data_IF_394785904542
#
_entry.id   IF_394785904542
#
_cell.length_a   1.000
_cell.length_b   1.000
_cell.length_c   1.000
_cell.angle_alpha   90.00
_cell.angle_beta   90.00
_cell.angle_gamma   90.00
#
_symmetry.space_group_name_H-M   'P 1'
#
loop_
_entity.id
_entity.type
_entity.pdbx_description
1 polymer ?
#
# COMPACT_ATOMS: atom_id res chain seq x y z
N UNK A 1 -11.83 3.97 3.67
CA UNK A 1 -11.68 5.37 3.65
C UNK A 1 -12.90 5.80 3.70
N UNK A 2 -12.95 7.37 3.78
CA UNK A 2 -14.32 8.46 3.55
C UNK A 2 -13.66 9.11 2.47
N UNK A 3 -14.20 10.54 1.83
CA UNK A 3 -13.58 11.08 0.92
C UNK A 3 -13.05 12.06 2.12
N UNK A 4 -11.75 12.83 1.37
CA UNK A 4 -11.07 14.17 2.07
C UNK A 4 -11.24 15.00 1.60
N UNK A 5 -11.61 15.33 0.41
CA UNK A 5 -11.94 16.38 -0.51
C UNK A 5 -13.35 17.03 -0.13
N UNK A 6 -12.96 18.05 1.28
CA UNK A 6 -13.94 19.40 2.07
C UNK A 6 -12.94 20.26 2.33
N UNK A 7 -13.72 21.39 1.51
CA UNK A 7 -13.08 22.56 2.69
C UNK A 7 -14.06 23.16 4.09
N UNK A 8 -14.70 21.84 4.37
CA UNK A 8 -15.22 22.33 5.76
C UNK A 8 -14.74 21.15 6.67
N UNK A 9 -14.61 21.04 7.81
CA UNK A 9 -14.33 19.95 8.61
C UNK A 9 -15.67 19.10 9.12
N UNK A 10 -17.10 19.61 8.83
CA UNK A 10 -18.47 18.97 9.62
C UNK A 10 -18.49 17.40 9.12
N UNK A 11 -18.37 17.19 7.09
CA UNK A 11 -18.57 16.47 6.40
C UNK A 11 -17.39 15.58 6.70
N UNK A 12 -16.41 15.91 6.88
CA UNK A 12 -15.37 14.74 7.11
C UNK A 12 -15.56 13.91 8.08
N UNK A 13 -15.94 14.87 9.29
CA UNK A 13 -16.24 14.67 10.69
C UNK A 13 -17.23 13.63 10.77
N UNK A 14 -18.47 13.53 10.45
CA UNK A 14 -19.09 12.77 9.81
C UNK A 14 -19.28 11.75 9.17
N UNK A 15 -18.27 11.73 8.12
CA UNK A 15 -17.52 10.28 7.32
C UNK A 15 -16.58 9.38 8.24
N UNK A 16 -16.32 9.79 9.21
CA UNK A 16 -15.46 9.16 10.23
C UNK A 16 -16.20 8.53 11.08
N UNK A 17 -17.00 9.33 11.96
CA UNK A 17 -18.01 8.77 12.56
C UNK A 17 -18.97 8.06 12.34
N UNK A 18 -19.16 7.82 11.08
CA UNK A 18 -19.96 6.71 9.81
C UNK A 18 -19.11 5.57 10.31
N UNK A 19 -17.61 5.63 10.68
CA UNK A 19 -17.19 4.10 10.26
C UNK A 19 -15.70 4.39 9.48
N UNK A 20 -15.36 5.46 8.85
CA UNK A 20 -14.50 5.70 7.81
C UNK A 20 -12.81 5.62 8.87
N UNK A 21 -12.37 4.71 8.58
CA UNK A 21 -10.78 4.49 9.28
C UNK A 21 -9.52 5.13 8.72
N UNK A 22 -10.24 6.51 8.22
CA UNK A 22 -9.38 7.35 7.10
C UNK A 22 -9.67 7.82 5.97
N UNK A 23 -9.15 8.97 5.73
CA UNK A 23 -9.97 9.86 4.50
C UNK A 23 -8.79 9.95 3.81
N UNK A 24 -9.51 10.00 2.17
CA UNK A 24 -8.12 9.86 1.26
C UNK A 24 -8.79 11.14 -0.15
N UNK A 25 -8.00 11.90 -0.15
CA UNK A 25 -7.60 13.17 -1.23
C UNK A 25 -7.44 12.36 -2.48
N UNK A 26 -8.51 12.62 -3.40
CA UNK A 26 -7.92 12.28 -4.92
C UNK A 26 -8.40 13.13 -6.05
N UNK A 27 -9.14 14.21 -5.87
CA UNK A 27 -9.52 15.18 -6.93
C UNK A 27 -8.99 14.54 -8.19
N UNK A 28 -9.99 14.76 -9.08
CA UNK A 28 -9.73 14.69 -10.57
C UNK A 28 -8.98 15.60 -11.29
N UNK A 29 -8.69 16.81 -11.35
CA UNK A 29 -7.71 17.79 -11.21
C UNK A 29 -6.63 18.24 -10.37
N UNK A 30 -6.53 17.30 -9.15
CA UNK A 30 -5.28 17.37 -8.25
C UNK A 30 -6.63 18.07 -6.87
N UNK A 31 -5.51 17.96 -5.76
CA UNK A 31 -6.08 19.12 -4.59
C UNK A 31 -5.69 20.06 -4.02
N UNK A 32 -6.41 20.76 -3.11
CA UNK A 32 -6.56 22.30 -2.67
C UNK A 32 -5.60 22.40 -1.91
N UNK A 33 -5.02 23.07 -1.09
CA UNK A 33 -4.13 22.93 -0.16
C UNK A 33 -4.78 23.33 1.08
N UNK A 34 -6.02 23.94 1.04
CA UNK A 34 -7.41 24.25 1.94
C UNK A 34 -7.64 23.00 1.99
N UNK A 35 -8.00 22.24 1.17
CA UNK A 35 -8.62 20.96 1.42
C UNK A 35 -7.98 19.93 2.02
N UNK A 36 -6.80 19.69 1.89
CA UNK A 36 -5.60 19.22 2.16
C UNK A 36 -5.44 19.12 3.80
N UNK A 37 -5.15 20.85 4.25
CA UNK A 37 -5.47 21.35 5.27
C UNK A 37 -6.57 21.10 6.18
N UNK A 38 -7.72 20.76 5.34
CA UNK A 38 -8.88 20.44 6.41
C UNK A 38 -8.45 18.84 6.73
N UNK A 39 -8.58 18.59 5.99
CA UNK A 39 -8.37 16.81 5.87
C UNK A 39 -7.52 16.56 6.97
N UNK A 40 -6.23 16.96 7.02
CA UNK A 40 -5.38 16.86 8.22
C UNK A 40 -6.08 17.39 9.50
N UNK A 41 -6.42 18.72 9.42
CA UNK A 41 -6.86 18.92 10.78
C UNK A 41 -7.67 17.76 11.33
N UNK A 42 -8.77 17.49 10.85
CA UNK A 42 -9.77 16.69 11.34
C UNK A 42 -9.27 15.28 11.81
N UNK A 43 -8.24 14.71 10.51
CA UNK A 43 -7.38 13.35 11.15
C UNK A 43 -6.63 13.77 12.51
N UNK A 44 -5.85 14.84 12.71
CA UNK A 44 -5.18 15.09 14.09
C UNK A 44 -6.27 14.99 15.01
N UNK A 45 -7.57 15.45 14.97
CA UNK A 45 -8.47 15.17 16.01
C UNK A 45 -8.78 13.68 16.30
N UNK A 46 -9.19 12.79 15.14
CA UNK A 46 -9.47 11.71 15.51
C UNK A 46 -8.97 10.55 15.31
N UNK A 47 -7.40 10.72 15.32
CA UNK A 47 -6.09 9.87 14.86
C UNK A 47 -6.45 8.68 13.81
N UNK A 48 -6.71 9.22 12.76
CA UNK A 48 -6.93 8.43 11.64
C UNK A 48 -5.85 8.83 10.49
N UNK A 49 -5.90 7.96 9.19
CA UNK A 49 -4.54 8.15 8.34
C UNK A 49 -5.33 8.98 7.08
N UNK A 50 -4.10 9.93 6.75
CA UNK A 50 -4.80 10.75 5.44
C UNK A 50 -3.88 10.25 4.18
N UNK A 51 -4.60 9.68 2.81
CA UNK A 51 -4.04 9.24 1.82
C UNK A 51 -4.52 10.04 0.75
N UNK A 52 -3.78 10.38 -0.22
CA UNK A 52 -3.29 11.19 -1.21
C UNK A 52 -2.89 10.69 -2.31
N UNK A 53 -4.10 10.34 -3.38
CA UNK A 53 -3.71 10.00 -4.82
C UNK A 53 -3.28 11.17 -5.94
N UNK A 54 -3.84 12.45 -5.47
CA UNK A 54 -3.60 13.14 -6.06
C UNK A 54 -2.29 14.02 -5.85
N UNK A 55 -1.54 14.86 -6.83
CA UNK A 55 -0.60 16.09 -6.45
C UNK A 55 -1.70 16.99 -6.21
N UNK A 56 -1.63 18.93 -6.23
CA UNK A 56 -2.18 19.64 -5.96
C UNK A 56 -2.90 20.48 -7.20
N UNK A 57 -4.04 20.35 -7.25
CA UNK A 57 -4.10 21.50 -8.24
C UNK A 57 -3.32 22.73 -9.16
N UNK A 58 -3.02 22.95 -9.85
CA UNK A 58 -2.20 24.18 -10.56
C UNK A 58 -3.88 25.13 -10.40
N UNK A 59 -3.48 25.93 -9.47
CA UNK A 59 -4.89 26.67 -9.23
C UNK A 59 -5.44 27.74 -10.18
N UNK A 60 -5.51 27.55 -12.03
CA UNK A 60 -6.38 28.28 -12.11
C UNK A 60 -5.36 29.46 -12.54
N UNK A 61 -4.62 29.25 -13.72
CA UNK A 61 -3.68 31.02 -14.00
C UNK A 61 -2.11 30.95 -13.41
N UNK A 62 -1.37 31.22 -14.31
CA UNK A 62 -0.25 31.84 -14.66
C UNK A 62 0.74 31.87 -13.19
N UNK A 63 0.64 30.61 -12.75
CA UNK A 63 1.59 30.12 -11.86
C UNK A 63 2.46 29.08 -12.83
N UNK A 64 3.69 29.05 -12.39
CA UNK A 64 4.38 28.16 -12.46
C UNK A 64 4.39 27.47 -11.44
N UNK A 65 3.46 26.06 -12.09
CA UNK A 65 2.85 25.60 -10.64
C UNK A 65 4.00 24.46 -10.16
N UNK A 66 3.91 24.34 -9.24
CA UNK A 66 4.92 23.62 -8.36
C UNK A 66 3.96 22.85 -7.30
N UNK A 67 3.31 21.67 -7.67
CA UNK A 67 2.58 20.82 -7.19
C UNK A 67 3.29 20.28 -6.31
N UNK A 68 4.42 19.75 -5.98
CA UNK A 68 4.92 18.99 -5.17
C UNK A 68 5.44 19.62 -3.84
N UNK A 69 5.52 21.11 -4.20
CA UNK A 69 6.47 22.40 -3.25
C UNK A 69 4.88 22.64 -2.28
N UNK A 70 3.93 23.07 -3.06
CA UNK A 70 2.65 23.23 -2.42
C UNK A 70 2.36 22.50 -1.55
N UNK A 71 1.99 21.05 -2.36
CA UNK A 71 1.70 19.37 -0.80
C UNK A 71 2.69 19.45 -0.26
N UNK A 72 3.92 19.40 0.12
CA UNK A 72 4.96 19.71 1.12
C UNK A 72 4.40 20.97 1.73
N UNK A 73 4.45 22.19 1.79
CA UNK A 73 3.83 23.16 2.43
C UNK A 73 2.76 23.18 2.89
N UNK A 74 1.56 22.80 2.38
CA UNK A 74 0.42 22.54 2.98
C UNK A 74 0.56 21.01 3.76
N UNK A 75 0.91 20.10 3.45
CA UNK A 75 1.18 18.94 4.81
C UNK A 75 1.75 19.68 6.24
N UNK A 76 2.76 20.86 6.14
CA UNK A 76 3.10 21.47 7.30
C UNK A 76 3.71 20.52 8.14
N UNK A 77 4.57 19.56 7.80
CA UNK A 77 5.45 18.46 8.53
C UNK A 77 4.58 17.23 9.00
N UNK A 78 2.73 17.47 8.75
CA UNK A 78 1.99 16.50 9.13
C UNK A 78 2.31 15.24 8.71
N UNK A 79 2.00 13.75 9.04
CA UNK A 79 1.97 12.83 8.19
C UNK A 79 1.22 12.48 7.25
N UNK A 80 1.52 12.24 5.86
CA UNK A 80 0.56 12.01 4.93
C UNK A 80 1.52 10.71 4.12
N UNK A 81 0.14 10.05 3.03
CA UNK A 81 0.44 8.57 2.97
C UNK A 81 0.25 8.68 1.29
N UNK A 82 0.87 9.41 0.28
CA UNK A 82 1.39 9.52 -0.73
C UNK A 82 1.14 8.41 -1.75
N UNK A 83 0.32 7.99 -2.87
CA UNK A 83 -0.22 6.85 -3.70
C UNK A 83 0.73 7.57 -4.63
N UNK A 84 1.60 7.07 -4.69
CA UNK A 84 3.04 7.62 -6.17
C UNK A 84 2.18 6.28 -6.99
N UNK A 85 2.75 7.40 -8.49
CA UNK A 85 2.70 5.95 -9.91
C UNK A 85 1.88 6.76 -10.54
N UNK A 86 0.49 7.53 -10.28
CA UNK A 86 -0.55 7.67 -10.68
C UNK A 86 -0.18 9.25 -11.68
N UNK A 87 0.40 10.10 -11.00
CA UNK A 87 1.28 11.23 -11.52
C UNK A 87 2.03 11.41 -11.87
N UNK A 88 2.88 12.09 -12.04
CA UNK A 88 4.36 12.65 -12.91
C UNK A 88 5.46 12.00 -12.02
N UNK A 89 6.61 12.14 -12.86
CA UNK A 89 7.68 11.89 -11.48
C UNK A 89 8.16 12.31 -10.26
N UNK A 90 7.45 13.83 -10.17
CA UNK A 90 8.06 14.85 -9.23
C UNK A 90 7.03 14.23 -8.24
N UNK A 91 6.53 13.48 -7.96
CA UNK A 91 5.95 13.02 -6.21
C UNK A 91 7.13 12.57 -5.89
N UNK A 92 7.88 11.23 -6.55
CA UNK A 92 9.07 10.61 -5.71
C UNK A 92 9.95 11.52 -5.14
N UNK A 93 9.81 13.06 -5.13
CA UNK A 93 10.41 13.88 -3.93
C UNK A 93 9.78 13.68 -2.70
N UNK A 94 8.56 13.30 -2.51
CA UNK A 94 7.62 13.09 -1.33
C UNK A 94 8.77 11.70 -0.76
N UNK A 95 9.31 10.83 -0.96
CA UNK A 95 10.11 9.94 -0.79
C UNK A 95 11.30 10.25 0.39
N UNK A 96 11.88 11.40 -0.17
CA UNK A 96 13.16 12.24 0.59
C UNK A 96 12.40 12.42 1.85
N UNK A 97 11.09 12.74 1.86
CA UNK A 97 10.68 13.79 3.51
C UNK A 97 9.89 12.82 4.72
N UNK A 98 10.54 13.23 5.78
CA UNK A 98 10.13 12.44 7.16
C UNK A 98 8.88 11.83 7.43
N UNK A 99 8.49 13.29 7.23
CA UNK A 99 6.19 13.06 7.17
C UNK A 99 5.60 11.93 6.06
N UNK A 100 6.26 12.02 5.06
CA UNK A 100 5.49 11.06 3.72
C UNK A 100 6.05 9.52 4.08
N UNK A 101 4.59 8.78 4.31
CA UNK A 101 4.74 7.36 3.79
C UNK A 101 4.47 6.79 2.74
N UNK A 102 5.22 7.17 1.44
CA UNK A 102 4.67 6.52 -0.06
C UNK A 102 4.33 5.34 -0.12
N UNK A 103 3.53 4.78 -0.49
CA UNK A 103 3.03 4.13 -1.59
C UNK A 103 3.15 4.04 -2.67
N UNK A 104 3.15 2.74 -3.51
CA UNK A 104 3.28 2.86 -4.95
C UNK A 104 2.54 1.66 -5.08
N UNK A 105 1.74 2.15 -6.62
CA UNK A 105 0.99 1.25 -7.46
C UNK A 105 2.51 0.38 -8.49
N UNK A 106 2.01 -1.35 -8.65
CA UNK A 106 3.29 -1.48 -8.95
C UNK A 106 3.89 -1.10 -9.94
N UNK A 107 5.47 -0.54 -10.35
CA UNK A 107 5.71 0.13 -11.20
C UNK A 107 5.63 -0.35 -12.60
N UNK A 108 5.05 -1.27 -12.96
CA UNK A 108 4.69 -2.09 -14.03
C UNK A 108 3.08 -1.40 -14.34
N UNK A 109 2.18 -1.09 -13.86
CA UNK A 109 1.26 -0.35 -14.26
C UNK A 109 1.43 0.98 -13.97
N UNK A 110 2.22 1.45 -13.81
CA UNK A 110 2.10 2.81 -13.81
C UNK A 110 2.32 3.39 -15.95
N UNK A 111 1.96 4.38 -16.09
CA UNK A 111 1.38 4.84 -17.53
C UNK A 111 2.34 4.97 -18.48
N UNK A 112 2.14 4.80 -19.45
CA UNK A 112 3.02 3.74 -20.77
C UNK A 112 4.25 5.14 -20.98
N UNK A 113 3.71 6.58 -21.10
CA UNK A 113 4.78 7.71 -20.68
C UNK A 113 5.83 7.62 -19.93
N UNK A 114 6.10 6.66 -19.02
CA UNK A 114 7.02 7.25 -18.27
C UNK A 114 8.03 6.05 -17.62
N UNK A 115 8.31 5.52 -18.82
CA UNK A 115 9.29 4.53 -18.98
C UNK A 115 10.43 4.52 -17.76
N UNK A 116 10.81 5.69 -17.99
CA UNK A 116 12.59 5.93 -17.32
C UNK A 116 12.04 5.61 -15.72
N UNK A 117 10.95 6.46 -15.43
CA UNK A 117 9.82 6.58 -13.60
C UNK A 117 9.91 5.21 -13.37
N UNK A 118 9.33 4.54 -14.36
CA UNK A 118 9.07 2.86 -13.23
C UNK A 118 10.58 1.99 -13.25
N UNK A 119 11.22 2.52 -14.19
CA UNK A 119 12.69 1.66 -13.56
C UNK A 119 13.25 2.73 -12.11
N UNK A 120 13.48 4.12 -12.02
CA UNK A 120 13.78 4.37 -10.86
C UNK A 120 12.45 4.42 -9.86
N UNK A 121 11.55 4.05 -10.15
CA UNK A 121 10.81 3.74 -8.82
C UNK A 121 10.82 2.14 -8.63
N UNK A 122 11.07 0.90 -8.76
CA UNK A 122 12.01 0.02 -8.43
C UNK A 122 12.92 -0.12 -7.23
N UNK A 123 13.76 0.94 -8.11
CA UNK A 123 15.39 1.48 -7.64
C UNK A 123 15.21 1.59 -6.27
N UNK A 124 13.98 2.93 -6.44
CA UNK A 124 13.59 3.62 -5.28
C UNK A 124 12.93 2.64 -3.68
N UNK A 125 12.46 1.66 -4.73
CA UNK A 125 11.75 0.14 -3.99
C UNK A 125 12.89 -0.41 -3.39
N UNK A 126 14.05 -0.76 -3.94
CA UNK A 126 14.99 -1.44 -3.65
C UNK A 126 15.95 -0.94 -2.34
N UNK A 127 16.24 0.55 -2.32
CA UNK A 127 16.56 1.47 -1.79
C UNK A 127 15.70 1.63 -0.10
N UNK A 128 14.68 1.42 0.00
CA UNK A 128 13.96 1.84 1.04
C UNK A 128 13.36 2.92 1.01
N UNK A 129 13.23 3.66 0.04
CA UNK A 129 12.60 5.37 -0.07
C UNK A 129 11.43 4.90 -0.19
N UNK A 130 10.72 3.86 -1.19
CA UNK A 130 9.08 3.25 -1.04
C UNK A 130 8.77 2.44 -0.19
N UNK A 131 8.10 2.99 0.38
CA UNK A 131 7.79 2.25 1.91
C UNK A 131 6.56 1.05 1.27
N UNK A 132 5.90 1.24 1.02
CA UNK A 132 4.49 0.13 0.76
C UNK A 132 4.42 -0.57 -0.94
N UNK A 133 3.80 -1.69 -1.25
CA UNK A 133 3.42 -1.73 -2.20
C UNK A 133 1.27 -1.91 -1.99
N UNK A 134 0.94 -1.07 -3.09
CA UNK A 134 -0.23 -0.63 -3.33
C UNK A 134 -0.81 -1.93 -4.18
N UNK A 135 -1.91 -2.09 -4.75
CA UNK A 135 -2.93 -2.78 -5.92
C UNK A 135 -2.99 -2.01 -7.08
N UNK A 136 -3.60 -0.55 -6.94
CA UNK A 136 -3.96 0.45 -7.78
C UNK A 136 -5.42 -0.41 -8.29
N UNK A 137 -6.09 -1.62 -7.74
CA UNK A 137 -6.73 -2.40 -8.07
C UNK A 137 -8.29 -1.40 -9.13
N UNK A 138 -8.73 -1.58 -10.02
CA UNK A 138 -10.03 -1.07 -10.62
C UNK A 138 -9.65 0.45 -10.73
N UNK A 139 -8.52 1.55 -10.86
CA UNK A 139 -7.86 2.13 -11.10
C UNK A 139 -6.57 2.67 -11.35
N UNK A 140 -6.14 2.05 -12.31
CA UNK A 140 -4.57 2.18 -13.15
C UNK A 140 -4.04 0.94 -12.44
N UNK A 141 -4.75 0.12 -11.63
CA UNK A 141 -3.57 -1.54 -11.08
C UNK A 141 -4.87 -2.57 -11.20
N UNK A 142 -3.81 -3.76 -10.28
CA UNK A 142 -4.42 -5.24 -10.17
C UNK A 142 -4.31 -5.68 -8.83
N UNK A 143 -5.56 -5.70 -8.28
CA UNK A 143 -5.72 -7.00 -6.87
C UNK A 143 -5.10 -7.63 -6.72
N UNK A 144 -4.89 -8.66 -7.81
CA UNK A 144 -4.53 -10.19 -7.67
C UNK A 144 -3.11 -10.09 -7.52
N UNK A 145 -2.31 -8.83 -8.45
CA UNK A 145 -1.16 -8.96 -8.59
C UNK A 145 -0.05 -8.37 -7.88
N UNK A 146 -0.55 -7.36 -6.40
CA UNK A 146 0.46 -6.99 -5.62
C UNK A 146 1.52 -7.38 -4.97
N UNK A 147 1.17 -8.67 -4.24
CA UNK A 147 1.88 -9.40 -3.77
C UNK A 147 3.01 -10.47 -5.22
N UNK A 148 2.80 -10.42 -6.45
CA UNK A 148 3.17 -11.04 -7.41
C UNK A 148 4.07 -10.13 -8.26
N UNK A 149 3.85 -8.75 -8.00
CA UNK A 149 4.74 -7.75 -8.78
C UNK A 149 5.55 -7.11 -7.58
N UNK A 150 5.56 -7.28 -6.40
CA UNK A 150 6.62 -7.04 -5.14
C UNK A 150 8.14 -8.28 -5.38
N UNK A 151 7.48 -9.68 -5.46
CA UNK A 151 8.73 -10.06 -5.95
C UNK A 151 9.62 -9.95 -7.14
N UNK A 152 8.42 -9.70 -8.01
CA UNK A 152 9.28 -9.51 -9.35
C UNK A 152 10.08 -8.34 -9.40
N UNK A 153 9.82 -7.07 -8.84
CA UNK A 153 10.69 -6.10 -8.71
C UNK A 153 11.71 -6.34 -7.48
N UNK A 154 11.32 -7.13 -6.70
CA UNK A 154 13.05 -7.59 -5.71
C UNK A 154 13.27 -8.28 -6.76
N UNK A 155 13.00 -9.43 -7.71
CA UNK A 155 13.83 -9.79 -8.76
C UNK A 155 14.35 -9.50 -9.33
N UNK A 156 14.00 -8.44 -9.87
CA UNK A 156 14.59 -7.60 -11.11
C UNK A 156 15.72 -6.36 -10.70
N UNK A 157 15.56 -6.01 -9.34
CA UNK A 157 16.54 -5.61 -8.64
C UNK A 157 17.77 -6.31 -8.20
N UNK A 158 17.96 -7.39 -8.14
CA UNK A 158 18.60 -8.49 -7.54
C UNK A 158 19.75 -8.67 -9.15
N UNK A 159 18.93 -8.63 -9.79
CA UNK A 159 19.21 -8.55 -11.80
C UNK A 159 20.01 -7.37 -11.99
N UNK A 160 19.64 -6.33 -11.81
CA UNK A 160 20.09 -5.19 -12.18
C UNK A 160 21.02 -4.49 -11.39
N UNK A 161 20.97 -4.29 -9.56
CA UNK A 161 22.03 -3.85 -8.72
C UNK A 161 22.69 -4.88 -8.13
N UNK A 162 22.27 -6.36 -8.33
CA UNK A 162 23.16 -7.14 -7.63
C UNK A 162 22.81 -7.49 -6.47
N UNK A 163 23.45 -8.18 -5.25
CA UNK A 163 23.27 -8.49 -3.77
C UNK A 163 23.47 -7.08 -3.15
N UNK A 164 22.13 -7.23 -2.36
CA UNK A 164 21.75 -5.76 -1.32
C UNK A 164 23.05 -5.30 -0.02
N UNK A 165 23.93 -4.44 0.22
CA UNK A 165 24.12 -3.91 1.14
C UNK A 165 23.78 -4.85 2.59
N UNK A 166 24.83 -5.82 3.22
CA UNK A 166 24.18 -6.41 4.41
C UNK A 166 23.51 -7.90 3.74
N UNK A 167 23.27 -8.62 2.90
CA UNK A 167 22.96 -9.78 2.20
C UNK A 167 24.24 -10.18 2.04
N UNK A 168 24.50 -11.71 1.89
CA UNK A 168 25.61 -12.52 2.08
C UNK A 168 25.33 -13.46 0.83
N UNK A 169 25.34 -14.77 1.05
CA UNK A 169 25.27 -16.03 0.49
C UNK A 169 23.45 -16.11 -0.09
N UNK A 170 22.65 -15.20 0.90
CA UNK A 170 21.22 -15.22 0.73
C UNK A 170 21.00 -14.02 0.82
N UNK A 171 19.45 -13.65 0.21
CA UNK A 171 19.04 -12.64 0.13
C UNK A 171 18.04 -11.85 0.70
N UNK A 172 18.66 -12.54 1.92
CA UNK A 172 17.30 -12.62 3.46
C UNK A 172 16.96 -10.99 3.70
N UNK A 173 17.62 -10.18 3.27
CA UNK A 173 17.56 -8.65 3.75
C UNK A 173 16.59 -8.03 2.78
N UNK A 174 16.83 -8.37 1.38
CA UNK A 174 16.25 -7.73 0.26
C UNK A 174 14.60 -8.47 0.47
N UNK A 175 14.67 -9.55 0.76
CA UNK A 175 13.25 -10.76 0.74
C UNK A 175 12.16 -10.23 1.82
N UNK A 176 13.25 -9.45 3.34
CA UNK A 176 12.78 -8.97 4.41
C UNK A 176 12.26 -7.59 4.45
N UNK A 177 12.97 -6.73 3.54
CA UNK A 177 12.73 -5.22 3.41
C UNK A 177 11.23 -5.65 2.28
N UNK A 178 11.19 -6.29 1.10
CA UNK A 178 10.51 -6.27 0.38
C UNK A 178 8.49 -7.02 0.95
N UNK A 179 8.98 -8.07 1.66
CA UNK A 179 7.46 -8.33 2.47
C UNK A 179 7.19 -7.39 3.02
N UNK A 180 8.06 -6.37 4.06
CA UNK A 180 7.25 -5.85 4.87
C UNK A 180 6.87 -4.37 3.80
N UNK A 181 6.65 -4.27 2.41
CA UNK A 181 5.99 -3.48 1.73
C UNK A 181 4.49 -3.82 1.90
N UNK A 182 4.05 -5.17 1.81
CA UNK A 182 3.03 -5.20 1.70
C UNK A 182 1.83 -5.98 2.80
N UNK A 183 2.64 -6.17 4.12
CA UNK A 183 2.12 -6.55 5.66
C UNK A 183 2.34 -5.61 6.38
N UNK A 184 3.49 -5.41 7.02
CA UNK A 184 3.75 -4.36 7.97
C UNK A 184 3.76 -2.94 7.97
N UNK A 185 4.19 -2.37 7.21
CA UNK A 185 4.43 -1.21 6.49
C UNK A 185 2.81 -0.61 6.08
N UNK A 186 2.08 -1.52 5.86
CA UNK A 186 0.33 -0.72 5.03
C UNK A 186 0.09 -0.82 6.49
N UNK A 187 -0.09 -1.53 7.69
CA UNK A 187 -0.68 -1.97 9.01
C UNK A 187 -0.01 -0.72 9.33
N UNK A 188 1.46 -0.87 9.60
CA UNK A 188 1.85 0.51 10.66
C UNK A 188 1.12 2.09 9.95
N UNK A 189 1.18 2.50 9.07
CA UNK A 189 0.78 3.57 8.30
C UNK A 189 -0.52 3.59 8.45
N UNK A 190 -1.47 3.07 8.60
CA UNK A 190 -3.25 2.79 9.03
C UNK A 190 -3.55 2.44 10.34
N UNK A 191 -2.53 2.50 11.01
CA UNK A 191 -2.65 2.42 12.66
C UNK A 191 -2.92 0.88 12.87
N UNK A 192 -3.09 -0.05 12.05
CA UNK A 192 -3.82 -1.76 12.53
C UNK A 192 -2.30 -2.36 12.57
N UNK A 193 -1.19 -1.63 13.30
CA UNK A 193 0.08 -2.83 13.47
C UNK A 193 -0.09 -3.47 14.48
N UNK A 194 -0.76 -3.51 15.61
CA UNK A 194 -1.41 -4.47 16.64
C UNK A 194 -2.17 -5.87 16.43
N UNK A 195 -3.02 -5.59 15.08
CA UNK A 195 -4.01 -6.53 14.98
C UNK A 195 -3.28 -7.32 13.88
N UNK A 196 -2.91 -7.20 12.65
CA UNK A 196 -1.91 -7.52 11.50
C UNK A 196 -0.91 -7.15 10.87
N UNK A 197 -0.72 -7.46 9.91
CA UNK A 197 0.74 -7.35 9.07
C UNK A 197 1.81 -8.03 9.67
N UNK A 198 2.05 -8.47 10.67
CA UNK A 198 2.98 -9.65 10.58
C UNK A 198 2.72 -11.04 11.22
N UNK A 199 3.79 -11.84 11.13
CA UNK A 199 3.57 -13.22 11.95
C UNK A 199 4.14 -12.84 13.69
N UNK A 200 2.93 -12.33 14.51
CA UNK A 200 3.45 -12.24 15.57
C UNK A 200 2.94 -12.64 16.85
N UNK A 201 3.30 -13.24 18.10
CA UNK A 201 2.17 -13.10 18.84
C UNK A 201 1.18 -12.37 19.67
N UNK A 202 -0.19 -12.63 19.83
CA UNK A 202 -1.44 -11.53 20.03
C UNK A 202 -1.60 -10.89 18.46
N UNK A 203 -1.52 -10.65 17.18
CA UNK A 203 -1.95 -10.55 16.27
C UNK A 203 -2.98 -12.27 15.88
N UNK A 204 -4.13 -11.22 15.24
CA UNK A 204 -4.64 -11.88 14.18
C UNK A 204 -4.03 -12.83 13.23
N UNK A 205 -4.44 -14.50 13.61
CA UNK A 205 -4.27 -15.54 12.67
C UNK A 205 -3.93 -15.10 11.03
N UNK A 206 -3.96 -14.12 10.41
CA UNK A 206 -4.00 -14.70 9.15
C UNK A 206 -3.12 -14.66 8.50
N UNK A 207 -3.08 -15.49 8.36
CA UNK A 207 -1.50 -16.38 7.31
C UNK A 207 -1.98 -16.99 5.91
N UNK A 208 -1.04 -17.02 5.11
CA UNK A 208 -0.93 -17.70 4.05
C UNK A 208 0.06 -18.71 3.67
N UNK A 209 -0.36 -19.80 3.17
CA UNK A 209 0.74 -21.08 3.15
C UNK A 209 0.66 -20.92 1.75
N UNK A 210 2.50 -21.01 1.59
CA UNK A 210 2.78 -21.11 0.32
C UNK A 210 3.96 -22.75 0.09
N UNK A 211 3.34 -23.35 -0.88
CA UNK A 211 4.24 -24.24 -1.70
C UNK A 211 5.53 -23.69 -2.40
N UNK A 212 6.73 -23.82 -2.03
CA UNK A 212 8.11 -22.91 -2.27
C UNK A 212 7.94 -22.29 -3.98
N UNK A 213 7.59 -23.64 -5.23
CA UNK A 213 7.21 -23.47 -6.24
C UNK A 213 6.55 -22.38 -6.97
N UNK A 214 5.52 -22.17 -6.05
CA UNK A 214 4.44 -21.06 -6.30
C UNK A 214 4.14 -19.99 -5.46
N UNK A 215 5.03 -19.66 -4.26
CA UNK A 215 5.34 -19.01 -3.76
C UNK A 215 5.38 -17.33 -4.43
N UNK A 216 4.21 -16.36 -3.80
CA UNK A 216 3.87 -14.86 -4.53
C UNK A 216 2.91 -15.13 -5.66
N UNK A 217 2.50 -16.46 -6.05
CA UNK A 217 1.84 -16.49 -7.19
C UNK A 217 0.84 -17.10 -7.40
N UNK A 218 0.36 -18.47 -6.29
CA UNK A 218 -0.61 -19.14 -5.56
C UNK A 218 -0.51 -19.72 -4.92
N UNK A 219 -1.35 -19.40 -3.74
CA UNK A 219 -1.36 -19.51 -2.49
C UNK A 219 -1.94 -21.22 -2.17
N UNK A 220 -1.33 -22.30 -1.98
CA UNK A 220 -2.29 -23.42 -0.98
C UNK A 220 -3.57 -23.31 -0.42
N UNK A 221 -3.32 -22.57 0.78
CA UNK A 221 -4.54 -21.92 1.90
C UNK A 221 -4.21 -20.59 2.16
N UNK A 222 -5.34 -19.91 2.60
CA UNK A 222 -5.36 -18.87 3.20
C UNK A 222 -6.41 -18.86 4.29
N UNK A 223 -5.51 -18.43 5.51
CA UNK A 223 -6.35 -18.73 6.69
C UNK A 223 -6.42 -17.23 7.46
N UNK A 224 -7.77 -17.13 8.07
CA UNK A 224 -8.25 -15.93 8.32
C UNK A 224 -8.62 -16.27 9.63
N UNK A 225 -8.37 -15.46 10.65
CA UNK A 225 -8.94 -15.55 12.27
C UNK A 225 -8.48 -17.07 12.52
N UNK A 226 -7.91 -17.78 12.18
CA UNK A 226 -7.07 -19.30 12.67
C UNK A 226 -8.11 -20.04 11.89
N UNK A 227 -9.12 -19.90 11.00
CA UNK A 227 -9.82 -20.83 9.90
C UNK A 227 -9.35 -20.70 8.39
N UNK A 228 -9.49 -21.51 7.63
CA UNK A 228 -9.23 -21.67 6.21
C UNK A 228 -10.43 -21.05 5.65
N UNK A 229 -9.98 -19.88 5.18
CA UNK A 229 -11.05 -19.17 4.30
C UNK A 229 -11.13 -19.69 2.51
N UNK A 230 -9.87 -19.98 2.25
CA UNK A 230 -9.88 -20.68 0.47
C UNK A 230 -8.24 -21.41 1.21
N UNK A 231 -8.84 -22.38 -0.20
CA UNK A 231 -7.67 -23.69 -0.57
C UNK A 231 -8.00 -23.91 -2.13
N UNK A 232 -6.21 -24.43 -2.34
CA UNK A 232 -6.40 -25.60 -3.56
C UNK A 232 -7.22 -25.93 -3.42
N UNK A 233 -8.61 -26.75 -4.21
CA UNK A 233 -9.45 -28.02 -4.09
C UNK A 233 -9.83 -28.26 -5.19
N UNK A 234 -9.64 -29.85 -5.52
CA UNK A 234 -10.06 -30.43 -6.58
C UNK A 234 -11.55 -30.57 -6.79
N UNK A 235 -11.98 -31.81 -7.85
CA UNK A 235 -13.54 -32.43 -7.75
C UNK A 235 -13.82 -32.48 -6.33
N UNK A 236 -15.23 -31.93 -6.48
CA UNK A 236 -15.46 -32.35 -4.57
C UNK A 236 -16.14 -34.03 -4.86
N UNK A 237 -16.37 -34.51 -6.05
CA UNK A 237 -16.84 -35.76 -6.13
C UNK A 237 -15.74 -36.42 -6.13
N UNK A 238 -14.13 -36.35 -6.29
CA UNK A 238 -13.19 -36.68 -6.52
C UNK A 238 -12.60 -37.94 -5.10
N UNK A 239 -12.37 -39.26 -5.36
CA UNK A 239 -11.93 -39.99 -3.73
C UNK A 239 -10.56 -39.39 -3.26
N UNK A 240 -10.14 -38.36 -3.60
CA UNK A 240 -8.84 -37.42 -2.82
C UNK A 240 -9.32 -36.22 -2.90
N UNK A 241 -8.95 -35.15 -1.95
CA UNK A 241 -8.66 -34.04 -2.36
C UNK A 241 -8.35 -33.48 -3.65
N UNK A 242 -7.21 -33.57 -4.15
CA UNK A 242 -6.31 -33.03 -5.41
C UNK A 242 -6.88 -33.87 -6.66
N UNK A 243 -7.99 -34.27 -7.17
CA UNK A 243 -8.58 -34.74 -8.37
C UNK A 243 -8.99 -33.81 -9.03
N UNK A 244 -8.27 -33.53 -9.94
CA UNK A 244 -8.75 -32.56 -11.26
C UNK A 244 -10.15 -32.08 -11.16
N UNK A 245 -10.38 -31.06 -11.79
CA UNK A 245 -9.75 -29.65 -11.63
C UNK A 245 -9.52 -28.83 -10.19
N UNK A 246 -7.90 -28.94 -9.87
CA UNK A 246 -7.86 -27.81 -9.04
C UNK A 246 -7.76 -26.57 -8.87
N UNK A 247 -8.90 -26.01 -7.98
CA UNK A 247 -8.97 -24.49 -8.28
C UNK A 247 -8.81 -23.83 -7.14
N UNK A 248 -8.74 -22.39 -6.56
CA UNK A 248 -8.61 -21.94 -5.56
C UNK A 248 -10.31 -21.69 -5.17
N UNK A 249 -10.72 -22.79 -3.72
CA UNK A 249 -12.30 -22.06 -3.51
C UNK A 249 -12.72 -21.80 -2.20
N UNK A 250 -13.74 -21.16 -2.13
CA UNK A 250 -13.93 -21.05 -0.90
C UNK A 250 -13.63 -22.31 0.16
N UNK A 251 -13.36 -21.66 1.19
CA UNK A 251 -13.47 -23.16 2.23
C UNK A 251 -14.42 -22.85 3.59
N UNK A 252 -14.62 -23.51 5.01
CA UNK A 252 -15.89 -22.84 5.76
C UNK A 252 -15.25 -21.73 6.41
N UNK A 253 -14.21 -21.19 6.44
CA UNK A 253 -13.95 -19.76 6.74
C UNK A 253 -14.68 -19.20 6.06
N UNK A 254 -15.38 -19.04 4.92
CA UNK A 254 -15.68 -17.95 4.44
C UNK A 254 -16.77 -17.89 4.00
N UNK A 255 -17.43 -19.05 4.84
CA UNK A 255 -18.89 -19.35 4.77
C UNK A 255 -20.09 -18.61 6.02
N UNK A 256 -21.23 -17.96 5.85
CA UNK A 256 -22.20 -17.55 6.94
C UNK A 256 -21.63 -16.85 8.05
N UNK A 257 -21.81 -17.63 9.38
CA UNK A 257 -21.13 -17.01 10.85
C UNK A 257 -19.68 -17.29 11.01
N UNK A 258 -19.28 -17.80 10.19
CA UNK A 258 -17.61 -18.24 10.41
C UNK A 258 -17.01 -16.96 9.90
N UNK A 259 -17.19 -16.76 8.46
CA UNK A 259 -16.61 -15.51 8.26
C UNK A 259 -16.73 -14.63 9.32
N UNK A 260 -18.00 -13.90 9.79
CA UNK A 260 -18.19 -12.49 10.62
C UNK A 260 -17.53 -12.90 11.42
N UNK A 261 -17.10 -14.31 12.40
CA UNK A 261 -16.49 -14.75 13.55
C UNK A 261 -14.68 -14.40 13.06
N UNK A 262 -14.20 -15.15 12.43
CA UNK A 262 -12.90 -14.70 11.33
C UNK A 262 -12.18 -13.55 11.29
N UNK A 263 -13.70 -12.18 11.01
CA UNK A 263 -12.92 -11.05 10.43
C UNK A 263 -13.11 -10.03 11.56
N UNK A 264 -12.46 -9.14 11.14
CA UNK A 264 -12.56 -7.77 11.61
C UNK A 264 -12.95 -6.88 10.81
N UNK A 265 -13.87 -5.54 11.64
CA UNK A 265 -14.01 -4.62 10.84
C UNK A 265 -13.21 -3.16 11.33
N UNK A 266 -12.04 -2.74 10.49
CA UNK A 266 -11.24 -1.37 10.65
C UNK A 266 -11.90 -0.32 10.73
N UNK A 267 -12.38 0.34 11.86
CA UNK A 267 -13.29 1.70 12.01
C UNK A 267 -12.10 2.84 12.71
N UNK A 268 -12.73 4.21 13.08
CA UNK A 268 -11.99 5.05 13.89
C UNK A 268 -12.84 5.06 15.32
N UNK A 269 -12.07 5.42 16.36
CA UNK A 269 -12.12 6.05 17.47
C UNK A 269 -14.18 6.40 17.96
N UNK A 270 -13.50 7.35 17.19
CA UNK A 270 -14.81 7.65 16.77
C UNK A 270 -16.18 7.59 16.39
N UNK A 271 -16.07 6.35 15.38
CA UNK A 271 -16.87 5.58 15.18
C UNK A 271 -17.54 4.81 16.04
N UNK A 272 -16.42 3.71 17.17
CA UNK A 272 -17.09 3.11 17.79
C UNK A 272 -17.24 3.99 19.23
N UNK A 273 -17.40 5.20 19.08
CA UNK A 273 -17.70 6.32 20.18
C UNK A 273 -19.51 6.63 19.76
N UNK A 274 -19.66 6.55 18.82
CA UNK A 274 -20.81 6.57 17.62
C UNK A 274 -21.68 5.44 17.78
N UNK A 275 -21.50 4.25 18.55
CA UNK A 275 -22.21 3.15 18.62
C UNK A 275 -22.54 2.66 16.95
N UNK A 276 -21.85 2.61 16.02
CA UNK A 276 -22.21 2.54 14.91
C UNK A 276 -22.63 0.42 14.72
N UNK A 277 -21.51 -0.36 16.22
CA UNK A 277 -21.80 -1.64 15.96
C UNK A 277 -23.23 -1.98 16.14
N UNK A 278 -24.03 -1.16 17.43
CA UNK A 278 -25.35 -1.94 17.57
C UNK A 278 -26.20 -0.85 16.50
N UNK A 279 -26.18 0.36 16.21
CA UNK A 279 -27.03 0.95 15.49
C UNK A 279 -27.26 0.02 13.39
N UNK A 280 -26.13 -0.42 13.26
CA UNK A 280 -26.33 -1.19 11.92
C UNK A 280 -25.89 -2.91 12.37
N UNK A 281 -26.15 -2.93 13.61
CA UNK A 281 -26.29 -4.72 13.45
C UNK A 281 -24.94 -5.54 13.11
N UNK A 282 -23.68 -4.88 13.51
CA UNK A 282 -22.43 -5.46 13.21
C UNK A 282 -22.00 -6.81 13.79
N UNK A 283 -21.94 -7.92 12.72
CA UNK A 283 -21.33 -8.96 13.30
C UNK A 283 -20.14 -9.35 13.49
N UNK A 284 -19.23 -8.61 12.80
CA UNK A 284 -17.96 -8.59 13.13
C UNK A 284 -17.21 -7.82 14.27
N UNK A 285 -16.44 -8.06 14.96
CA UNK A 285 -15.64 -7.42 15.88
C UNK A 285 -15.30 -5.96 14.94
N UNK A 286 -15.61 -5.19 16.10
CA UNK A 286 -14.48 -3.76 15.05
C UNK A 286 -13.37 -3.92 15.74
N UNK A 287 -12.62 -3.32 15.27
CA UNK A 287 -10.92 -3.05 15.73
C UNK A 287 -10.90 -0.96 15.38
N UNK A 288 -9.93 -1.46 15.94
CA UNK A 288 -10.02 0.68 16.16
C UNK A 288 -8.85 1.32 15.82
N UNK A 289 -8.51 1.88 14.19
CA UNK A 289 -7.23 1.99 13.94
C UNK A 289 -6.27 3.15 14.71
N UNK A 290 -5.29 3.38 15.30
CA UNK A 290 -4.63 4.18 15.92
C UNK A 290 -3.19 4.77 15.77
N UNK A 291 -2.37 5.37 16.63
CA UNK A 291 -1.06 6.06 16.31
C UNK A 291 -0.90 6.23 14.97
N UNK A 292 -2.08 6.67 13.93
CA UNK A 292 -1.67 7.24 12.67
C UNK A 292 -1.10 8.72 12.91
N UNK A 293 -1.11 9.50 13.48
CA UNK A 293 -0.75 11.05 14.12
C UNK A 293 0.44 11.15 14.90
N UNK A 294 0.44 10.02 16.45
CA UNK A 294 1.07 10.30 17.16
C UNK A 294 2.13 10.32 17.19
N UNK A 295 3.09 11.04 15.75
CA UNK A 295 4.55 10.78 15.71
C UNK A 295 5.39 10.20 14.55
N UNK A 296 4.42 8.72 13.93
CA UNK A 296 4.59 7.97 13.11
C UNK A 296 5.33 8.82 12.03
N UNK A 297 6.46 8.12 11.31
CA UNK A 297 7.39 8.85 10.71
C UNK A 297 8.04 7.79 9.52
N UNK A 298 8.78 8.60 8.58
CA UNK A 298 9.00 7.36 7.16
C UNK A 298 10.48 6.65 8.48
N UNK A 299 10.62 6.75 9.36
CA UNK A 299 11.63 5.98 9.92
C UNK A 299 10.90 4.43 11.12
N UNK A 300 9.29 4.94 10.84
CA UNK A 300 8.74 4.09 11.76
C UNK A 300 8.50 2.64 10.81
N UNK A 301 9.05 3.26 9.21
CA UNK A 301 8.74 1.80 7.80
C UNK A 301 9.77 1.20 8.27
N UNK A 302 9.40 -0.32 8.75
CA UNK A 302 10.41 -1.27 8.48
C UNK A 302 11.13 -1.60 7.62
N UNK A 303 12.21 -2.19 7.51
CA UNK A 303 13.41 -1.53 6.66
C UNK A 303 13.18 -0.94 5.01
N UNK A 304 12.36 0.19 5.04
CA UNK A 304 11.71 1.40 4.01
C UNK A 304 11.83 2.68 4.57
N UNK A 305 13.00 3.14 5.60
CA UNK A 305 12.97 4.31 6.09
C UNK A 305 13.85 5.46 5.65
N UNK A 306 14.20 5.12 4.55
CA UNK A 306 15.44 6.11 3.89
C UNK A 306 14.71 7.09 3.11
N UNK A 307 15.61 7.76 3.01
CA UNK A 307 15.15 9.46 2.63
C UNK A 307 16.33 9.77 1.40
N UNK A 308 16.60 9.55 0.25
CA UNK A 308 17.78 9.80 -0.34
C UNK A 308 17.05 11.72 -0.86
N UNK A 309 17.90 11.80 -1.16
CA UNK A 309 17.51 13.50 -2.17
C UNK A 309 17.78 13.27 -3.22
N UNK A 310 16.49 13.45 -3.67
CA UNK A 310 15.17 13.35 -4.74
C UNK A 310 15.51 14.59 -5.98
N UNK A 311 16.44 14.43 -7.34
CA UNK A 311 16.53 15.59 -7.99
C UNK A 311 15.84 14.92 -9.18
N UNK A 312 15.06 15.66 -9.91
CA UNK A 312 14.08 15.49 -11.40
C UNK A 312 14.29 16.98 -12.26
N UNK A 313 15.07 16.46 -13.20
CA UNK A 313 14.98 17.44 -14.19
C UNK A 313 14.19 17.51 -14.90
N UNK A 314 13.38 18.90 -14.82
CA UNK A 314 12.10 19.15 -15.65
C UNK A 314 12.70 19.10 -17.11
N UNK A 315 13.11 18.74 -17.84
CA UNK A 315 13.07 18.94 -19.31
C UNK A 315 13.69 17.28 -19.75
N UNK A 316 14.01 16.57 -19.15
CA UNK A 316 14.66 15.00 -19.47
C UNK A 316 13.94 14.21 -18.63
N UNK A 317 13.12 14.86 -17.21
CA UNK A 317 12.41 13.81 -16.70
C UNK A 317 13.39 12.81 -15.88
N UNK A 318 14.62 12.74 -16.18
CA UNK A 318 15.65 12.07 -15.48
C UNK A 318 15.73 12.13 -13.91
N UNK A 319 15.93 11.08 -13.27
CA UNK A 319 15.93 11.25 -11.57
C UNK A 319 16.91 10.30 -11.00
N UNK A 320 17.18 11.09 -9.75
CA UNK A 320 18.46 10.88 -9.20
C UNK A 320 17.92 10.92 -7.59
N UNK A 321 18.89 10.06 -7.24
CA UNK A 321 19.18 10.28 -5.57
C UNK A 321 20.09 10.05 -5.65
N UNK A 322 20.52 10.89 -4.34
CA UNK A 322 21.72 11.25 -3.86
C UNK A 322 22.73 11.53 -5.06
N UNK A 323 21.88 12.18 -5.60
CA UNK A 323 22.95 12.57 -7.20
C UNK A 323 23.35 11.51 -8.39
N UNK A 324 22.95 10.28 -7.54
CA UNK A 324 23.19 9.13 -8.65
C UNK A 324 22.02 8.80 -9.72
N UNK A 325 21.94 8.81 -10.62
CA UNK A 325 21.00 8.56 -11.92
C UNK A 325 20.55 6.63 -12.15
N UNK A 326 18.69 7.02 -12.22
CA UNK A 326 18.01 6.21 -11.50
C UNK A 326 17.07 5.50 -12.85
N UNK A 327 18.45 4.99 -14.03
CA UNK A 327 18.29 4.74 -15.15
C UNK A 327 18.38 3.31 -14.91
N UNK A 328 18.42 2.47 -15.98
CA UNK A 328 17.88 0.81 -16.39
C UNK A 328 17.24 0.35 -17.49
N UNK A 329 17.97 -0.81 -17.84
CA UNK A 329 17.04 -1.64 -19.03
C UNK A 329 15.54 -2.09 -18.63
N UNK A 330 14.73 -1.82 -19.59
CA UNK A 330 13.32 -2.96 -18.87
C UNK A 330 13.63 -4.19 -19.13
N UNK A 331 12.99 -4.32 -18.57
CA UNK A 331 12.99 -6.52 -18.07
C UNK A 331 11.83 -7.15 -19.39
N UNK A 332 12.72 -7.72 -20.41
CA UNK A 332 11.90 -7.98 -21.44
C UNK A 332 10.84 -9.40 -21.00
N UNK A 333 11.90 -10.25 -19.88
CA UNK A 333 10.40 -11.05 -19.30
C UNK A 333 10.74 -11.46 -17.72
N UNK A 334 10.23 -11.79 -17.13
CA UNK A 334 9.84 -11.79 -15.87
C UNK A 334 9.57 -12.98 -15.14
N UNK A 335 9.77 -13.82 -13.74
CA UNK A 335 9.18 -14.97 -13.19
C UNK A 335 8.00 -14.59 -12.49
N UNK A 336 7.44 -15.34 -12.27
CA UNK A 336 5.50 -15.91 -11.61
C UNK A 336 5.24 -15.41 -13.39
N UNK A 337 5.01 -15.61 -13.95
CA UNK A 337 4.43 -15.11 -15.54
C UNK A 337 3.79 -16.48 -16.63
N UNK A 338 4.06 -16.38 -17.18
CA UNK A 338 3.64 -17.68 -18.43
C UNK A 338 3.45 -18.70 -17.78
N UNK A 339 4.60 -19.18 -16.78
CA UNK A 339 4.76 -20.45 -16.51
C UNK A 339 3.26 -20.77 -15.59
N UNK A 340 3.06 -20.03 -14.64
CA UNK A 340 1.86 -20.11 -14.07
C UNK A 340 0.46 -19.50 -14.30
N UNK A 341 0.61 -18.81 -15.39
CA UNK A 341 -0.93 -18.54 -15.38
C UNK A 341 -1.60 -19.06 -16.74
N UNK A 342 -2.81 -19.95 -17.54
CA UNK A 342 -3.14 -20.30 -18.12
C UNK A 342 -3.35 -19.14 -19.33
N UNK A 343 -3.40 -17.95 -18.92
CA UNK A 343 -3.93 -16.49 -19.63
C UNK A 343 -2.78 -15.53 -19.39
#
# INVERSE_FOLDING_TARGET
TGRGDALRPAALEEMVRGGAAGLMLHGEDGITAAALQTCLSVAERMDIPVLSAADMEDGGGDRDGKPVEDMIAAARGRTVLPILGARGPEMFRLAALPNMLPMNMPPSNMQHGWLGARVAAEMLHDMGALSMMASGSQGLGRVGDAVLRTWQTAHRMKILRGTLPGDRTDDNLRVRRYVAKYTINPAIAHGMADEVGSVARGKLADLVIWTPAFFGVKPDLVIKGGTIMQAMAGDAHGAIPPVQPLAARPMFGGLGSSLAAASVTVVSQAAVAAGIAERLELRRQMRVVSNTRGGISKKDMVLNSAMPEIEIDAETQAIRADGVLLSGEVAETLPMRQRYFLF
#
